data_IF_266167609253
#
_entry.id   IF_266167609253
#
_cell.length_a   1.000
_cell.length_b   1.000
_cell.length_c   1.000
_cell.angle_alpha   90.00
_cell.angle_beta   90.00
_cell.angle_gamma   90.00
#
_symmetry.space_group_name_H-M   'P 1'
#
loop_
_entity.id
_entity.type
_entity.pdbx_description
1 polymer ?
#
# COMPACT_ATOMS: atom_id res chain seq x y z
N UNK A 1 -1.58 -15.10 27.72
CA UNK A 1 -0.46 -15.17 27.14
C UNK A 1 -0.07 -13.96 26.04
N UNK A 2 0.15 -13.27 26.18
CA UNK A 2 0.74 -12.41 25.16
C UNK A 2 1.66 -12.69 24.47
N UNK A 3 1.36 -13.36 22.70
CA UNK A 3 2.41 -13.45 21.17
C UNK A 3 2.92 -12.26 21.49
N UNK A 4 4.04 -12.58 21.84
CA UNK A 4 5.23 -11.16 21.12
C UNK A 4 5.26 -11.33 19.78
N UNK A 5 4.71 -10.57 19.29
CA UNK A 5 4.71 -9.78 17.64
C UNK A 5 6.29 -10.15 17.12
N UNK A 6 6.57 -11.07 16.28
CA UNK A 6 7.49 -11.54 15.30
C UNK A 6 8.42 -9.89 14.83
N UNK A 7 8.84 -8.76 15.68
CA UNK A 7 9.72 -7.93 15.12
C UNK A 7 10.67 -8.51 13.68
N UNK A 8 11.33 -9.58 13.39
CA UNK A 8 12.00 -10.58 12.97
C UNK A 8 12.20 -9.63 11.54
N UNK A 9 10.91 -9.62 10.84
CA UNK A 9 11.05 -8.91 9.53
C UNK A 9 11.81 -7.58 9.62
N UNK A 10 11.31 -6.43 9.79
CA UNK A 10 11.95 -5.41 10.20
C UNK A 10 12.95 -5.21 10.32
N UNK A 11 13.94 -5.63 11.58
CA UNK A 11 15.26 -5.87 11.79
C UNK A 11 15.78 -6.56 10.51
N UNK A 12 16.26 -7.69 10.05
CA UNK A 12 16.58 -8.09 9.14
C UNK A 12 16.56 -7.46 7.93
N UNK A 13 15.20 -7.36 7.70
CA UNK A 13 15.56 -6.22 6.74
C UNK A 13 15.94 -4.97 6.63
N UNK A 14 16.39 -4.09 7.65
CA UNK A 14 17.09 -3.10 7.80
C UNK A 14 18.39 -3.77 8.19
N UNK A 15 18.74 -4.44 8.45
CA UNK A 15 20.38 -5.03 8.22
C UNK A 15 20.48 -5.39 7.13
N UNK A 16 19.54 -5.83 6.65
CA UNK A 16 20.03 -6.56 4.77
C UNK A 16 20.64 -5.32 3.97
N UNK A 17 19.63 -4.18 4.67
CA UNK A 17 20.09 -2.72 4.07
C UNK A 17 21.26 -2.35 4.33
N UNK A 18 21.82 -2.38 5.05
CA UNK A 18 23.11 -1.39 5.91
C UNK A 18 24.14 -2.04 5.27
N UNK A 19 24.13 -3.45 5.07
CA UNK A 19 25.41 -4.64 4.88
C UNK A 19 25.82 -4.31 3.36
N UNK A 20 24.99 -3.86 2.36
CA UNK A 20 24.90 -4.25 1.06
C UNK A 20 25.54 -2.92 0.31
N UNK A 21 25.77 -1.74 1.50
CA UNK A 21 26.52 -0.39 1.06
C UNK A 21 27.77 -0.28 1.88
N UNK A 22 28.35 -1.71 2.58
CA UNK A 22 29.75 -1.65 2.87
C UNK A 22 30.73 -2.48 2.24
N UNK A 23 29.99 -3.24 1.09
CA UNK A 23 31.28 -4.00 0.37
C UNK A 23 31.52 -3.42 -1.27
N UNK A 24 32.18 -1.63 -0.97
CA UNK A 24 33.25 -2.02 -2.00
C UNK A 24 34.13 -1.38 -1.26
N UNK A 25 34.90 -1.66 -1.49
CA UNK A 25 36.70 -1.57 -0.93
C UNK A 25 37.55 -0.59 -0.18
N UNK A 26 37.83 -0.76 0.71
CA UNK A 26 39.60 -0.11 1.53
C UNK A 26 39.38 1.50 0.89
N UNK A 27 39.56 2.07 1.99
CA UNK A 27 40.28 3.32 2.44
C UNK A 27 39.42 3.74 4.10
N UNK A 28 40.44 4.03 4.78
CA UNK A 28 40.50 4.17 6.44
C UNK A 28 39.77 5.77 5.93
N UNK A 29 39.10 6.16 6.33
CA UNK A 29 38.84 7.54 7.00
C UNK A 29 37.50 7.20 8.24
N UNK A 30 37.85 7.78 9.42
CA UNK A 30 37.28 7.99 10.21
C UNK A 30 35.88 9.01 10.44
N UNK A 31 34.38 8.57 10.76
CA UNK A 31 33.91 9.11 11.46
C UNK A 31 33.14 10.98 10.79
N UNK A 32 32.83 11.03 9.43
CA UNK A 32 32.35 12.13 8.53
C UNK A 32 30.77 11.27 8.17
N UNK A 33 30.24 10.69 8.51
CA UNK A 33 29.61 9.38 6.92
C UNK A 33 28.06 10.12 7.26
N UNK A 34 27.36 10.80 7.90
CA UNK A 34 25.87 11.05 8.23
C UNK A 34 25.64 12.54 7.11
N UNK A 35 26.09 13.88 7.13
CA UNK A 35 25.65 14.99 6.58
C UNK A 35 26.44 14.78 5.08
N UNK A 36 27.38 14.32 4.98
CA UNK A 36 28.33 14.25 3.33
C UNK A 36 27.12 13.22 2.58
N UNK A 37 26.42 12.10 3.61
CA UNK A 37 25.89 11.45 2.70
C UNK A 37 24.03 12.10 2.72
N UNK A 38 23.67 13.13 3.47
CA UNK A 38 22.41 13.15 3.17
C UNK A 38 22.45 14.58 2.09
N UNK A 39 23.39 14.91 1.75
CA UNK A 39 24.20 16.10 0.82
C UNK A 39 24.14 15.34 -0.13
N UNK A 40 24.79 14.39 -0.85
CA UNK A 40 24.66 13.38 -1.73
C UNK A 40 23.84 13.02 -2.22
N UNK A 41 22.75 12.41 -1.37
CA UNK A 41 21.07 11.71 -1.32
C UNK A 41 20.36 13.10 -2.12
N UNK A 42 20.31 14.07 -1.37
CA UNK A 42 19.73 15.23 -2.20
C UNK A 42 20.19 15.91 -2.99
N UNK A 43 21.19 15.95 -3.56
CA UNK A 43 22.21 16.34 -4.83
C UNK A 43 21.65 15.59 -6.38
N UNK A 44 21.76 13.68 -5.35
CA UNK A 44 21.49 12.58 -6.63
C UNK A 44 19.71 13.17 -6.90
N UNK A 45 19.13 12.94 -5.68
CA UNK A 45 17.10 13.09 -6.25
C UNK A 45 17.28 14.60 -6.86
N UNK A 46 17.46 15.86 -6.48
CA UNK A 46 17.28 17.16 -7.60
C UNK A 46 17.93 16.44 -8.39
N UNK A 47 18.60 15.95 -8.79
CA UNK A 47 19.65 15.61 -10.50
C UNK A 47 18.26 14.80 -11.11
N UNK A 48 18.17 13.88 -10.19
CA UNK A 48 16.78 13.02 -10.93
C UNK A 48 15.47 13.28 -11.51
N UNK A 49 15.38 14.34 -10.52
CA UNK A 49 14.01 15.45 -10.24
C UNK A 49 13.82 16.00 -12.09
N UNK A 50 15.25 16.61 -11.95
CA UNK A 50 15.28 18.38 -13.05
C UNK A 50 15.63 17.51 -14.86
N UNK A 51 15.99 16.16 -14.33
CA UNK A 51 16.31 15.38 -15.52
C UNK A 51 15.31 14.01 -15.72
N UNK A 52 14.20 14.03 -15.17
CA UNK A 52 13.33 13.15 -15.15
C UNK A 52 13.65 11.48 -15.29
N UNK A 53 15.45 11.48 -14.85
CA UNK A 53 16.06 10.12 -14.88
C UNK A 53 15.79 9.30 -13.20
N UNK A 54 14.85 8.46 -13.61
CA UNK A 54 14.52 7.97 -11.92
C UNK A 54 15.48 6.32 -11.69
N UNK A 55 16.21 6.15 -10.90
CA UNK A 55 17.11 4.84 -10.93
C UNK A 55 16.93 4.34 -9.37
N UNK A 56 16.98 3.18 -9.33
CA UNK A 56 16.88 2.12 -7.80
C UNK A 56 18.02 3.48 -6.50
N UNK A 57 18.97 3.13 -7.24
CA UNK A 57 19.80 4.11 -6.42
C UNK A 57 19.20 5.56 -5.64
N UNK A 58 18.37 6.28 -6.08
CA UNK A 58 17.92 6.95 -5.85
C UNK A 58 16.08 6.90 -4.82
N UNK A 59 16.09 6.10 -4.52
CA UNK A 59 15.29 4.45 -3.79
C UNK A 59 16.38 5.02 -1.98
N UNK A 60 17.34 4.79 -2.51
CA UNK A 60 18.50 4.38 -0.68
C UNK A 60 18.62 6.20 -0.97
N UNK A 61 18.55 6.90 -2.01
CA UNK A 61 18.56 8.30 -1.12
C UNK A 61 17.87 9.10 -0.98
N UNK A 62 16.61 8.54 -1.19
CA UNK A 62 15.26 9.66 -0.64
C UNK A 62 14.88 8.62 0.81
N UNK A 63 15.37 7.52 1.03
CA UNK A 63 15.30 6.68 2.30
C UNK A 63 16.48 7.44 3.20
N UNK A 64 17.95 7.82 2.62
CA UNK A 64 18.60 8.26 3.37
C UNK A 64 18.31 10.17 3.85
N UNK A 65 17.35 10.51 3.14
CA UNK A 65 16.83 11.73 3.36
C UNK A 65 16.08 12.09 4.45
N UNK A 66 15.03 11.21 4.00
CA UNK A 66 13.87 10.93 5.26
C UNK A 66 14.26 10.73 6.83
N UNK A 67 15.01 9.90 6.64
CA UNK A 67 16.07 9.26 8.02
C UNK A 67 16.73 10.50 8.50
N UNK A 68 17.62 10.89 7.36
CA UNK A 68 18.62 11.99 8.56
C UNK A 68 17.69 13.23 8.61
N UNK A 69 16.59 13.97 7.71
CA UNK A 69 15.81 14.84 8.08
C UNK A 69 14.65 14.80 8.62
N UNK A 70 14.27 13.62 8.66
CA UNK A 70 13.04 13.45 9.79
C UNK A 70 13.57 13.80 11.23
N UNK A 71 14.75 12.89 11.58
CA UNK A 71 15.47 12.89 13.05
C UNK A 71 16.53 14.29 13.12
N UNK A 72 16.96 14.89 12.20
CA UNK A 72 18.19 15.83 12.48
C UNK A 72 17.69 16.99 11.60
N UNK A 73 16.66 17.62 11.40
CA UNK A 73 16.54 18.97 11.02
C UNK A 73 14.89 19.81 12.05
N UNK A 74 15.74 21.10 12.19
CA UNK A 74 15.06 21.86 13.08
C UNK A 74 14.04 22.41 12.04
N UNK A 75 14.25 22.01 10.67
CA UNK A 75 13.26 22.83 9.63
C UNK A 75 12.74 21.98 9.36
N UNK A 76 11.47 22.54 9.60
CA UNK A 76 10.15 21.97 9.03
C UNK A 76 9.56 21.94 7.74
N UNK A 77 10.02 22.89 7.26
CA UNK A 77 9.87 23.49 5.54
C UNK A 77 10.69 22.35 4.75
N UNK A 78 11.46 21.56 5.12
CA UNK A 78 12.77 20.67 4.29
C UNK A 78 11.79 19.44 4.63
N UNK A 79 11.10 18.98 5.71
CA UNK A 79 10.72 17.61 5.91
C UNK A 79 9.47 17.79 5.07
N UNK A 80 8.35 18.57 5.15
CA UNK A 80 7.05 18.63 4.58
C UNK A 80 7.53 18.81 2.49
N UNK A 81 8.91 19.14 2.15
CA UNK A 81 9.06 18.90 0.97
C UNK A 81 9.38 17.51 0.50
N UNK A 82 9.86 17.27 1.70
CA UNK A 82 10.44 15.90 1.68
C UNK A 82 9.28 14.85 1.36
N UNK A 83 8.63 14.99 1.80
CA UNK A 83 7.16 14.11 1.92
C UNK A 83 6.58 14.25 0.62
N UNK A 84 6.38 15.68 0.45
CA UNK A 84 5.61 16.08 -1.00
C UNK A 84 6.37 15.72 -1.98
N UNK A 85 7.63 15.13 -2.16
CA UNK A 85 8.68 14.88 -3.13
C UNK A 85 7.84 13.50 -2.90
N UNK A 86 8.27 12.54 -1.79
CA UNK A 86 8.36 10.50 -1.78
C UNK A 86 6.92 10.43 -2.34
N UNK A 87 5.52 11.51 -2.00
CA UNK A 87 4.17 11.25 -2.36
C UNK A 87 4.22 11.04 -3.89
N UNK A 88 4.72 12.11 -4.66
CA UNK A 88 4.73 12.70 -5.90
C UNK A 88 5.51 12.20 -6.98
N UNK A 89 6.86 11.05 -6.58
CA UNK A 89 7.45 10.91 -7.79
C UNK A 89 6.90 9.82 -8.40
N UNK A 90 5.55 9.27 -7.98
CA UNK A 90 5.36 7.87 -8.57
C UNK A 90 5.02 7.78 -9.54
N UNK A 91 4.74 7.01 -10.63
CA UNK A 91 3.98 7.10 -11.96
C UNK A 91 4.05 8.19 -12.85
N UNK A 92 4.98 9.31 -12.60
CA UNK A 92 5.28 10.14 -13.45
C UNK A 92 5.96 9.78 -14.62
N UNK A 93 5.68 10.64 -16.28
CA UNK A 93 6.77 10.33 -16.96
C UNK A 93 8.32 10.17 -16.66
N UNK A 94 9.49 8.90 -16.70
CA UNK A 94 10.63 9.00 -16.33
C UNK A 94 10.94 8.53 -14.80
N UNK A 95 9.70 9.01 -14.22
CA UNK A 95 9.73 8.50 -12.32
C UNK A 95 9.40 6.57 -12.11
N UNK A 96 9.71 6.40 -10.85
CA UNK A 96 9.72 5.19 -10.40
C UNK A 96 8.31 4.38 -11.02
N UNK A 97 8.07 3.62 -11.66
CA UNK A 97 6.76 2.66 -11.85
C UNK A 97 6.60 2.29 -10.33
N UNK A 98 5.04 2.67 -9.86
CA UNK A 98 4.58 1.90 -8.37
C UNK A 98 4.28 0.02 -8.68
N UNK A 99 5.22 -0.19 -7.36
CA UNK A 99 5.02 -1.58 -7.04
C UNK A 99 4.51 -2.03 -5.83
N UNK A 100 3.67 -3.04 -5.10
CA UNK A 100 3.45 -3.46 -3.80
C UNK A 100 4.62 -3.21 -3.18
N UNK A 101 6.15 -3.90 -3.24
CA UNK A 101 7.07 -3.38 -2.52
C UNK A 101 7.11 -2.32 -1.90
N UNK A 102 7.60 -0.99 -3.34
CA UNK A 102 7.51 0.23 -2.90
C UNK A 102 6.37 0.74 -2.19
N UNK A 103 5.25 0.55 -2.50
CA UNK A 103 3.98 0.56 -1.40
C UNK A 103 4.21 -0.18 0.11
N UNK A 104 4.58 -0.81 0.36
CA UNK A 104 4.72 -1.39 1.66
C UNK A 104 6.64 -0.71 2.18
N UNK A 105 7.62 -0.09 2.01
CA UNK A 105 8.48 0.38 1.68
C UNK A 105 7.75 1.98 2.36
N UNK A 106 6.67 2.35 1.66
CA UNK A 106 6.08 3.92 2.09
C UNK A 106 5.85 3.53 3.60
N UNK A 107 4.62 2.44 3.18
CA UNK A 107 3.92 2.18 4.60
C UNK A 107 5.05 2.04 5.89
N UNK A 108 6.02 1.87 6.00
CA UNK A 108 7.05 0.89 6.78
C UNK A 108 7.85 2.23 7.27
N UNK A 109 8.42 3.09 6.22
CA UNK A 109 9.05 4.67 6.28
C UNK A 109 8.30 5.39 7.02
N UNK A 110 7.04 5.50 6.80
CA UNK A 110 6.28 6.57 7.58
C UNK A 110 5.61 6.05 9.00
N UNK A 111 5.69 4.59 9.03
CA UNK A 111 5.27 4.08 10.07
C UNK A 111 6.41 4.26 11.01
N UNK A 112 8.05 4.04 10.47
CA UNK A 112 8.91 4.58 11.60
C UNK A 112 9.07 5.57 12.06
N UNK A 113 9.21 6.86 10.95
CA UNK A 113 8.97 8.34 11.35
C UNK A 113 7.75 8.88 12.18
N UNK A 114 6.97 8.36 11.97
CA UNK A 114 5.57 8.85 13.12
C UNK A 114 6.06 8.37 14.44
N UNK A 115 6.07 6.82 14.42
CA UNK A 115 6.54 6.25 15.64
C UNK A 115 7.21 7.69 16.52
N UNK A 116 9.15 7.67 15.89
CA UNK A 116 9.72 8.52 16.54
C UNK A 116 9.38 9.88 16.56
N UNK A 117 8.48 10.41 15.69
CA UNK A 117 7.53 11.64 16.18
C UNK A 117 6.47 12.15 16.77
N UNK A 118 5.94 11.04 16.85
CA UNK A 118 5.11 10.42 18.24
C UNK A 118 5.69 10.68 19.81
N UNK A 119 6.95 9.87 19.41
CA UNK A 119 7.70 9.85 20.95
C UNK A 119 8.80 10.93 21.29
N UNK A 120 8.89 11.49 20.47
CA UNK A 120 9.81 12.74 20.73
C UNK A 120 8.80 14.16 20.97
N UNK A 121 7.53 13.91 20.09
CA UNK A 121 6.20 15.25 20.63
C UNK A 121 6.48 15.93 19.82
N UNK A 122 6.87 15.70 18.61
CA UNK A 122 7.72 17.00 17.47
C UNK A 122 5.71 17.20 16.83
N UNK A 123 5.04 18.28 17.60
CA UNK A 123 3.84 18.88 17.35
C UNK A 123 3.55 19.14 15.93
N UNK A 124 4.61 20.28 15.56
CA UNK A 124 4.83 21.06 14.52
C UNK A 124 5.39 20.10 13.08
N UNK A 125 5.89 19.35 13.01
CA UNK A 125 6.27 18.33 12.21
C UNK A 125 4.80 16.97 11.96
N UNK A 126 4.28 16.99 13.27
CA UNK A 126 2.94 15.86 13.09
C UNK A 126 2.08 16.81 12.65
N UNK A 127 2.04 18.17 13.27
CA UNK A 127 0.85 18.97 12.48
C UNK A 127 1.18 19.09 10.74
N UNK A 128 2.42 19.26 10.24
CA UNK A 128 2.71 19.05 9.21
C UNK A 128 2.29 17.86 7.80
N UNK A 129 2.33 16.19 8.74
CA UNK A 129 1.77 15.59 8.18
C UNK A 129 0.59 15.37 8.11
N UNK A 130 -0.49 15.87 8.86
CA UNK A 130 -1.22 15.67 9.04
C UNK A 130 -2.08 16.60 7.68
N UNK A 131 -1.63 18.01 8.11
CA UNK A 131 -2.20 19.59 6.27
C UNK A 131 -1.80 18.39 5.27
N UNK A 132 -0.33 17.78 4.60
CA UNK A 132 -0.01 17.22 4.09
C UNK A 132 -1.27 15.67 3.86
N UNK A 133 -1.73 15.17 4.71
CA UNK A 133 -2.89 14.13 4.21
C UNK A 133 -3.93 14.72 3.75
N UNK A 134 -4.11 16.25 4.89
CA UNK A 134 -5.91 17.19 3.88
C UNK A 134 -6.07 17.78 3.20
N UNK A 135 -4.61 18.17 2.48
CA UNK A 135 -4.17 19.06 1.27
C UNK A 135 -3.17 18.37 0.39
N UNK A 136 -3.72 16.89 0.08
CA UNK A 136 -3.54 15.88 -0.95
C UNK A 136 -3.35 16.76 -2.81
N UNK A 137 -2.09 17.36 -3.32
CA UNK A 137 -2.40 17.70 -4.21
C UNK A 137 -2.88 16.83 -5.87
N UNK A 138 -3.14 16.94 -6.62
CA UNK A 138 -2.49 16.68 -7.81
C UNK A 138 -2.14 15.51 -8.61
N UNK A 139 -1.02 16.01 -7.76
CA UNK A 139 0.41 15.67 -8.12
C UNK A 139 0.83 14.34 -7.67
N UNK A 140 0.16 14.09 -6.78
CA UNK A 140 0.35 13.00 -5.68
C UNK A 140 0.19 11.22 -5.83
N UNK A 141 0.82 10.61 -5.79
CA UNK A 141 0.15 9.12 -6.41
C UNK A 141 -0.95 8.61 -5.62
N UNK A 142 -1.94 7.86 -5.40
CA UNK A 142 -2.97 7.19 -4.87
C UNK A 142 -2.45 6.19 -3.90
N UNK A 143 -1.81 5.34 -4.51
CA UNK A 143 -1.16 4.07 -3.76
C UNK A 143 0.14 4.80 -2.97
N UNK A 144 0.54 5.88 -3.24
CA UNK A 144 1.76 6.34 -2.20
C UNK A 144 1.04 7.35 -0.73
N UNK A 145 0.06 7.99 -0.71
CA UNK A 145 -0.87 8.26 -0.45
C UNK A 145 -1.10 7.43 1.17
N UNK A 146 -1.79 6.54 0.25
CA UNK A 146 -2.99 5.56 0.82
C UNK A 146 -1.87 4.55 2.01
N UNK A 147 -0.49 4.16 1.08
CA UNK A 147 0.54 3.64 2.07
C UNK A 147 1.04 4.79 3.01
N UNK A 148 0.86 5.79 2.94
CA UNK A 148 1.61 6.59 3.70
C UNK A 148 1.13 6.74 5.28
N UNK A 149 -0.33 6.98 5.14
CA UNK A 149 -1.59 7.26 5.76
C UNK A 149 -1.81 5.76 6.60
N UNK A 150 -1.68 4.79 6.00
CA UNK A 150 -1.36 3.26 6.72
C UNK A 150 -0.49 3.20 7.23
N UNK A 151 0.94 3.77 7.07
CA UNK A 151 2.30 3.63 7.63
C UNK A 151 1.87 4.56 9.15
N UNK A 152 1.06 5.73 8.90
CA UNK A 152 1.11 6.55 9.78
C UNK A 152 -0.26 6.20 11.21
N UNK A 153 -1.59 5.70 10.48
CA UNK A 153 -2.14 4.80 11.08
C UNK A 153 -2.02 3.91 12.24
N UNK A 154 -0.96 3.06 12.04
CA UNK A 154 -0.05 1.63 12.69
C UNK A 154 0.60 2.87 13.16
N UNK A 155 1.39 3.83 13.19
CA UNK A 155 2.49 3.97 14.35
C UNK A 155 1.31 4.83 15.18
N UNK A 156 0.14 5.05 15.00
CA UNK A 156 -0.50 5.96 16.01
C UNK A 156 -1.40 4.53 17.11
N UNK A 157 -1.92 3.73 15.87
CA UNK A 157 -2.23 2.81 16.66
C UNK A 157 -1.33 1.90 17.72
N UNK A 158 0.39 1.58 17.44
CA UNK A 158 0.88 1.25 17.92
C UNK A 158 1.34 2.10 19.38
N UNK A 159 1.24 3.00 19.31
CA UNK A 159 1.32 3.99 20.33
C UNK A 159 0.88 3.80 21.28
N UNK A 160 -0.62 3.49 21.65
CA UNK A 160 -1.50 3.25 22.77
C UNK A 160 -1.66 4.67 23.13
N UNK A 161 -1.35 5.88 22.71
CA UNK A 161 -2.01 7.26 22.98
C UNK A 161 -3.49 7.79 22.04
N UNK A 162 -4.08 8.28 23.12
CA UNK A 162 -5.72 8.50 23.00
C UNK A 162 -4.83 10.18 22.19
N UNK A 163 -4.11 10.92 23.06
CA UNK A 163 -3.81 12.01 22.51
C UNK A 163 -3.76 12.38 21.18
N UNK A 164 -3.49 11.60 19.83
CA UNK A 164 -3.65 11.69 18.66
C UNK A 164 -5.02 11.32 18.10
N UNK A 165 -6.10 11.56 18.60
CA UNK A 165 -7.14 10.74 17.46
C UNK A 165 -7.26 12.01 16.61
N UNK A 166 -6.91 13.49 16.68
CA UNK A 166 -7.51 13.80 15.50
C UNK A 166 -6.96 13.80 13.73
N UNK A 167 -5.31 13.32 14.58
CA UNK A 167 -4.49 12.60 13.09
C UNK A 167 -4.69 11.50 12.71
N UNK A 168 -5.22 10.25 14.07
CA UNK A 168 -6.10 9.58 13.55
C UNK A 168 -7.05 9.48 12.38
N UNK A 169 -8.23 10.50 12.96
CA UNK A 169 -9.04 10.83 12.03
C UNK A 169 -8.69 11.29 10.00
N UNK A 170 -7.83 12.35 10.36
CA UNK A 170 -7.19 12.59 8.87
C UNK A 170 -7.08 11.36 8.15
N UNK A 171 -6.17 10.38 8.62
CA UNK A 171 -5.35 9.50 8.32
C UNK A 171 -6.22 8.40 7.67
N UNK A 172 -7.78 8.50 8.86
CA UNK A 172 -8.52 7.20 7.93
C UNK A 172 -9.74 7.67 6.96
N UNK A 173 -10.08 9.02 7.19
CA UNK A 173 -10.42 9.76 5.89
C UNK A 173 -9.49 9.90 5.19
N UNK A 174 -8.54 10.19 4.78
CA UNK A 174 -7.46 10.23 3.36
C UNK A 174 -7.81 8.81 2.63
N UNK A 175 -7.36 7.49 3.84
CA UNK A 175 -7.63 6.32 3.22
C UNK A 175 -9.02 6.08 2.89
N UNK A 176 -10.16 6.07 3.42
CA UNK A 176 -11.71 6.52 3.01
C UNK A 176 -11.50 7.44 1.05
N UNK A 177 -11.22 8.50 1.11
CA UNK A 177 -11.14 9.39 0.36
C UNK A 177 -10.60 8.19 -1.36
N UNK A 178 -9.17 7.64 -1.03
CA UNK A 178 -8.71 6.81 -1.88
C UNK A 178 -9.75 5.92 -2.20
N UNK A 179 -10.22 5.13 -1.50
CA UNK A 179 -10.73 3.63 -1.67
C UNK A 179 -12.32 4.09 -2.34
N UNK A 180 -13.07 5.45 -2.29
CA UNK A 180 -14.56 6.02 -2.76
C UNK A 180 -13.83 6.06 -4.23
N UNK A 181 -12.55 6.79 -4.28
CA UNK A 181 -12.17 7.15 -5.63
C UNK A 181 -11.97 5.61 -6.51
N UNK A 182 -11.29 4.94 -6.17
CA UNK A 182 -11.06 3.64 -6.69
C UNK A 182 -12.20 2.45 -6.48
N UNK A 183 -13.16 2.67 -5.58
CA UNK A 183 -14.56 2.03 -5.93
C UNK A 183 -15.29 2.84 -7.20
N UNK A 184 -15.30 4.42 -7.43
CA UNK A 184 -16.16 4.76 -8.54
C UNK A 184 -15.34 4.33 -9.46
N UNK A 185 -13.73 4.01 -9.96
CA UNK A 185 -13.75 4.33 -10.91
C UNK A 185 -13.79 2.37 -11.41
N UNK A 186 -13.48 1.58 -10.27
CA UNK A 186 -13.40 -0.03 -10.68
C UNK A 186 -15.52 -0.18 -11.11
N UNK A 187 -16.32 0.28 -10.88
CA UNK A 187 -17.48 0.32 -10.93
C UNK A 187 -18.40 0.47 -12.82
N UNK A 188 -17.15 0.93 -13.51
CA UNK A 188 -17.20 1.20 -14.96
C UNK A 188 -16.00 0.41 -15.74
N UNK A 189 -15.21 -0.68 -15.16
CA UNK A 189 -14.88 -1.94 -15.66
C UNK A 189 -15.20 -3.02 -15.73
N UNK A 190 -15.47 -3.73 -16.89
CA UNK A 190 -15.63 -5.58 -17.18
C UNK A 190 -14.38 -6.11 -16.26
N UNK A 191 -14.69 -7.15 -15.20
CA UNK A 191 -13.67 -7.69 -14.87
C UNK A 191 -12.72 -8.78 -15.65
N UNK A 192 -12.54 -8.83 -16.84
CA UNK A 192 -12.23 -8.80 -18.17
C UNK A 192 -10.59 -8.43 -17.89
N UNK A 193 -10.91 -7.02 -17.93
CA UNK A 193 -9.59 -5.93 -18.10
C UNK A 193 -8.35 -5.34 -17.05
N UNK A 194 -7.58 -6.82 -17.33
CA UNK A 194 -6.27 -5.97 -15.91
C UNK A 194 -6.04 -4.68 -16.34
N UNK A 195 -6.29 -3.24 -15.69
CA UNK A 195 -5.44 -2.49 -15.89
C UNK A 195 -4.09 -2.70 -14.88
N UNK A 196 -2.94 -2.66 -14.68
CA UNK A 196 -1.84 -2.65 -13.91
C UNK A 196 -2.05 -2.03 -13.25
N UNK A 197 -2.51 -0.39 -13.16
CA UNK A 197 -2.34 0.91 -12.17
C UNK A 197 -3.70 0.50 -11.08
N UNK A 198 -4.68 -0.09 -11.32
CA UNK A 198 -5.81 -0.33 -10.87
C UNK A 198 -5.56 -1.70 -10.21
N UNK A 199 -5.02 -2.64 -10.53
CA UNK A 199 -4.90 -3.56 -9.93
C UNK A 199 -3.90 -3.47 -8.71
N UNK A 200 -2.63 -2.34 -8.68
CA UNK A 200 -1.83 -2.07 -7.88
C UNK A 200 -2.49 -1.38 -6.73
N UNK A 201 -3.49 -0.86 -7.01
CA UNK A 201 -3.84 0.51 -6.04
C UNK A 201 -4.90 -0.43 -5.22
N UNK A 202 -5.66 -1.65 -5.87
CA UNK A 202 -6.31 -2.81 -5.12
C UNK A 202 -5.51 -3.48 -4.09
N UNK A 203 -4.58 -3.90 -4.85
CA UNK A 203 -4.07 -4.91 -3.44
C UNK A 203 -3.34 -3.89 -2.74
N UNK A 204 -2.25 -2.13 -2.89
CA UNK A 204 -1.89 -1.49 -1.74
C UNK A 204 -3.38 -1.53 -1.01
N UNK A 205 -4.47 -1.31 -1.45
CA UNK A 205 -5.46 -0.96 -0.21
C UNK A 205 -5.49 -1.99 0.78
N UNK A 206 -5.57 -3.16 -0.04
CA UNK A 206 -6.00 -4.64 1.11
C UNK A 206 -4.66 -4.81 1.86
N UNK A 207 -3.40 -4.54 1.45
CA UNK A 207 -2.53 -4.42 2.59
C UNK A 207 -2.38 -3.41 3.60
N UNK A 208 -2.78 -2.31 2.76
CA UNK A 208 -2.81 -0.88 3.61
C UNK A 208 -4.08 -1.08 4.60
N UNK A 209 -5.36 -1.70 4.59
CA UNK A 209 -5.92 -1.99 5.74
C UNK A 209 -5.54 -2.92 6.67
N UNK A 210 -5.03 -4.12 5.98
CA UNK A 210 -4.32 -5.34 6.88
C UNK A 210 -3.54 -4.83 7.92
N UNK A 211 -2.79 -3.97 7.61
CA UNK A 211 -1.54 -3.68 7.86
C UNK A 211 -2.09 -2.22 9.14
N UNK A 212 -3.07 -1.72 9.10
CA UNK A 212 -3.02 -0.42 9.64
C UNK A 212 -3.43 -0.60 11.24
N UNK A 213 -4.11 -1.70 10.98
CA UNK A 213 -4.62 -1.88 12.89
C UNK A 213 -5.90 -1.75 13.00
N UNK A 214 -6.57 -0.84 13.90
CA UNK A 214 -7.74 -0.86 13.75
C UNK A 214 -7.80 0.31 13.38
N UNK A 215 -9.26 0.38 12.78
CA UNK A 215 -9.89 1.29 11.51
C UNK A 215 -11.72 1.42 11.87
N UNK A 216 -12.09 2.32 11.85
CA UNK A 216 -13.34 2.77 11.71
C UNK A 216 -14.21 2.21 10.49
N UNK A 217 -15.08 1.81 10.68
CA UNK A 217 -16.34 1.36 9.79
C UNK A 217 -16.04 1.96 8.69
N UNK A 218 -16.15 1.94 7.37
CA UNK A 218 -16.11 2.93 6.22
C UNK A 218 -16.90 1.63 5.18
N UNK A 219 -18.48 2.19 4.27
CA UNK A 219 -18.75 1.61 3.30
C UNK A 219 -17.40 0.77 1.83
N UNK A 220 -16.70 2.31 1.81
CA UNK A 220 -15.97 2.07 0.46
C UNK A 220 -14.74 1.11 1.38
N UNK A 221 -14.33 1.48 2.63
CA UNK A 221 -13.34 0.22 2.55
C UNK A 221 -14.14 -0.76 2.20
N UNK A 222 -15.50 -1.57 2.98
CA UNK A 222 -15.73 -3.18 3.14
C UNK A 222 -15.47 -2.94 1.58
N UNK A 223 -16.38 -2.32 0.44
CA UNK A 223 -16.84 -2.61 -1.00
C UNK A 223 -14.90 -2.76 -1.28
N UNK A 224 -14.11 -1.93 -1.43
CA UNK A 224 -12.78 -2.32 -1.65
C UNK A 224 -12.05 -3.13 -1.17
N UNK A 225 -12.09 -3.81 0.06
CA UNK A 225 -12.12 -5.62 0.58
C UNK A 225 -12.19 -6.14 -0.43
N UNK A 226 -13.76 -6.47 -0.24
CA UNK A 226 -14.66 -7.37 -0.92
C UNK A 226 -13.83 -7.63 -2.46
N UNK A 227 -14.08 -6.49 -3.25
CA UNK A 227 -13.24 -6.37 -4.79
C UNK A 227 -12.05 -7.25 -4.54
N UNK A 228 -10.55 -6.10 -3.72
CA UNK A 228 -9.93 -6.67 -3.49
C UNK A 228 -9.33 -8.48 -3.37
N UNK A 229 -10.37 -8.94 -2.68
CA UNK A 229 -10.56 -10.30 -2.36
C UNK A 229 -10.78 -11.44 -3.65
N UNK A 230 -11.87 -10.69 -4.34
CA UNK A 230 -12.32 -11.16 -5.44
C UNK A 230 -11.19 -11.32 -6.59
N UNK A 231 -11.09 -10.44 -7.15
CA UNK A 231 -9.86 -10.15 -8.08
C UNK A 231 -8.32 -10.08 -7.49
N UNK A 232 -7.41 -9.73 -6.77
CA UNK A 232 -6.74 -10.05 -6.19
C UNK A 232 -5.92 -10.85 -5.46
N UNK A 233 -6.35 -11.29 -4.33
CA UNK A 233 -6.11 -12.10 -2.98
C UNK A 233 -6.74 -13.56 -4.09
N UNK A 234 -7.80 -13.78 -4.06
CA UNK A 234 -8.34 -15.19 -4.91
C UNK A 234 -9.51 -14.69 -6.26
N UNK A 235 -8.28 -14.90 -7.06
CA UNK A 235 -8.59 -14.54 -8.44
C UNK A 235 -9.26 -15.76 -9.16
N UNK A 236 -10.39 -16.16 -8.36
CA UNK A 236 -10.23 -17.65 -8.99
C UNK A 236 -11.45 -17.42 -10.67
N UNK A 237 -12.39 -16.29 -10.51
CA UNK A 237 -12.61 -15.95 -11.64
C UNK A 237 -11.88 -15.80 -13.21
N UNK A 238 -10.69 -15.39 -13.10
CA UNK A 238 -9.78 -14.97 -14.11
C UNK A 238 -9.05 -16.59 -13.92
N UNK A 239 -8.91 -17.16 -12.88
CA UNK A 239 -8.34 -18.43 -13.27
C UNK A 239 -9.17 -19.52 -13.93
N UNK A 240 -9.98 -19.77 -13.20
CA UNK A 240 -11.23 -20.23 -14.20
C UNK A 240 -11.72 -20.49 -15.40
N UNK A 241 -11.96 -18.95 -15.68
CA UNK A 241 -11.84 -18.22 -17.31
C UNK A 241 -10.64 -18.64 -18.45
N UNK A 242 -9.91 -18.90 -17.43
CA UNK A 242 -8.07 -19.36 -18.08
C UNK A 242 -8.65 -20.91 -18.60
N UNK A 243 -8.75 -21.45 -17.33
CA UNK A 243 -9.01 -22.95 -17.59
C UNK A 243 -9.76 -24.05 -18.53
N UNK A 244 -10.92 -22.77 -18.63
CA UNK A 244 -12.38 -22.79 -19.30
C UNK A 244 -11.98 -22.49 -21.40
N UNK A 245 -11.00 -21.69 -21.43
CA UNK A 245 -10.52 -21.41 -22.63
C UNK A 245 -9.60 -21.74 -23.14
N UNK A 246 -8.68 -22.90 -22.57
CA UNK A 246 -7.12 -22.92 -23.63
C UNK A 246 -7.33 -24.29 -24.00
N UNK A 247 -6.54 -24.40 -24.87
CA UNK A 247 -5.80 -25.77 -25.17
C UNK A 247 -4.91 -26.26 -24.56
N UNK A 248 -5.01 -27.84 -24.40
CA UNK A 248 -4.02 -28.72 -23.33
C UNK A 248 -2.71 -28.06 -23.30
N UNK A 249 -1.98 -27.79 -24.09
CA UNK A 249 -0.36 -27.18 -24.53
C UNK A 249 -0.45 -25.89 -23.72
N UNK A 250 -1.22 -25.46 -23.24
CA UNK A 250 -0.97 -23.81 -22.22
C UNK A 250 -0.74 -24.05 -20.57
N UNK A 251 -1.17 -25.59 -20.23
CA UNK A 251 -1.63 -25.41 -19.25
C UNK A 251 -0.74 -25.20 -18.25
N UNK A 252 0.67 -25.21 -18.86
CA UNK A 252 1.86 -25.20 -17.41
C UNK A 252 1.96 -23.50 -17.28
N UNK A 253 1.79 -22.93 -18.55
CA UNK A 253 1.78 -21.41 -18.41
C UNK A 253 0.67 -21.27 -17.04
N UNK A 254 -0.41 -21.67 -16.74
CA UNK A 254 -1.53 -21.25 -15.96
C UNK A 254 -1.30 -22.02 -15.07
N UNK A 255 -0.08 -22.74 -14.38
CA UNK A 255 0.17 -23.78 -13.24
C UNK A 255 1.44 -22.46 -12.92
N UNK A 256 2.48 -22.15 -13.36
CA UNK A 256 3.05 -21.10 -13.26
C UNK A 256 2.87 -19.95 -12.91
N UNK A 257 1.66 -19.68 -13.22
CA UNK A 257 0.66 -18.38 -12.77
C UNK A 257 0.25 -18.15 -11.45
N UNK A 258 -0.83 -19.53 -11.45
CA UNK A 258 -0.98 -20.02 -10.16
C UNK A 258 0.88 -19.99 -8.79
N UNK A 259 1.49 -20.87 -9.15
CA UNK A 259 2.30 -21.06 -8.16
C UNK A 259 3.51 -19.03 -8.01
N UNK A 260 3.39 -18.88 -8.88
CA UNK A 260 3.68 -17.34 -8.60
C UNK A 260 2.36 -16.71 -7.85
N UNK A 261 1.55 -16.63 -8.31
CA UNK A 261 0.84 -16.08 -7.05
C UNK A 261 0.25 -16.71 -5.71
N UNK A 262 0.38 -17.65 -5.20
CA UNK A 262 0.77 -18.33 -4.28
C UNK A 262 1.71 -17.82 -3.30
N UNK A 263 2.97 -17.46 -4.13
CA UNK A 263 4.22 -16.75 -3.55
C UNK A 263 4.05 -15.67 -3.38
N UNK A 264 2.94 -15.02 -3.67
CA UNK A 264 2.97 -13.28 -3.60
C UNK A 264 2.37 -13.00 -2.18
N UNK A 265 2.91 -11.24 -2.31
CA UNK A 265 2.77 -10.55 -1.20
C UNK A 265 0.96 -10.85 -0.70
N UNK A 266 0.38 -10.54 -1.80
CA UNK A 266 -0.88 -10.37 -1.69
C UNK A 266 -1.61 -11.42 -1.29
N UNK A 267 -1.16 -12.93 -1.81
CA UNK A 267 -1.58 -14.31 -0.93
C UNK A 267 -0.96 -14.46 0.49
N UNK A 268 0.32 -13.98 0.63
CA UNK A 268 0.80 -14.44 1.86
C UNK A 268 -0.18 -13.64 3.14
N UNK A 269 -0.36 -12.63 2.65
CA UNK A 269 -1.25 -11.49 3.93
C UNK A 269 -2.82 -11.66 3.60
N UNK A 270 -3.15 -12.97 2.96
CA UNK A 270 -4.69 -13.24 2.24
C UNK A 270 -5.27 -12.90 4.04
N UNK A 271 -4.80 -13.63 5.09
CA UNK A 271 -5.09 -13.66 6.23
C UNK A 271 -5.60 -12.91 7.11
N UNK A 272 -4.59 -12.07 7.01
CA UNK A 272 -4.83 -10.62 7.67
C UNK A 272 -5.80 -9.36 6.97
N UNK A 273 -5.50 -9.87 5.31
CA UNK A 273 -6.89 -8.69 4.75
C UNK A 273 -8.23 -9.21 4.86
N UNK A 274 -8.82 -10.77 5.06
CA UNK A 274 -9.71 -11.61 5.48
C UNK A 274 -9.89 -10.62 6.69
N UNK A 275 -8.74 -10.74 7.69
CA UNK A 275 -9.46 -10.01 9.06
C UNK A 275 -9.80 -8.75 8.68
N UNK A 276 -9.04 -8.13 8.07
CA UNK A 276 -9.72 -6.87 8.04
C UNK A 276 -11.24 -6.53 7.44
N UNK A 277 -11.52 -7.82 6.48
CA UNK A 277 -12.79 -7.28 5.54
C UNK A 277 -13.43 -8.06 6.52
N UNK A 278 -13.23 -8.88 7.62
CA UNK A 278 -14.32 -9.20 8.69
C UNK A 278 -14.67 -7.94 9.85
N UNK A 279 -13.73 -7.45 10.19
CA UNK A 279 -13.90 -6.44 11.05
C UNK A 279 -14.83 -5.28 10.26
N UNK A 280 -14.36 -4.53 9.27
CA UNK A 280 -15.61 -3.99 8.61
C UNK A 280 -16.86 -4.40 8.21
N UNK A 281 -16.88 -5.65 7.77
CA UNK A 281 -18.33 -6.52 7.88
C UNK A 281 -19.31 -6.78 9.36
N UNK A 282 -18.55 -7.11 10.30
CA UNK A 282 -19.19 -6.80 11.29
C UNK A 282 -19.43 -5.55 11.76
N UNK A 283 -18.80 -4.72 11.61
CA UNK A 283 -19.81 -3.25 12.04
C UNK A 283 -20.83 -2.50 10.55
N UNK A 284 -20.70 -3.28 9.75
CA UNK A 284 -21.95 -2.83 8.36
C UNK A 284 -22.83 -2.78 8.86
N UNK A 285 -23.74 -2.03 8.15
CA UNK A 285 -25.27 -1.39 8.13
C UNK A 285 -25.47 -2.67 6.72
N UNK A 286 -27.09 -3.07 6.77
CA UNK A 286 -27.34 -4.11 6.18
C UNK A 286 -27.32 -3.59 4.43
N UNK A 287 -27.73 -2.61 4.27
CA UNK A 287 -27.34 -1.92 2.56
C UNK A 287 -26.09 -2.08 2.41
N UNK A 288 -24.76 -2.13 3.09
CA UNK A 288 -23.64 -2.13 2.67
C UNK A 288 -22.78 -3.96 2.90
N UNK A 289 -23.72 -4.73 3.32
CA UNK A 289 -23.72 -5.73 3.70
C UNK A 289 -24.10 -6.70 2.51
N UNK A 290 -25.91 -6.23 1.85
CA UNK A 290 -26.28 -6.74 0.91
C UNK A 290 -25.55 -6.53 -0.35
N UNK A 291 -24.80 -4.93 -0.39
CA UNK A 291 -24.31 -4.46 -1.46
C UNK A 291 -22.48 -5.46 -1.92
N UNK A 292 -21.92 -5.78 -0.79
CA UNK A 292 -20.86 -6.82 -0.85
C UNK A 292 -21.57 -8.48 -1.15
N UNK A 293 -21.89 -8.95 -0.80
CA UNK A 293 -23.18 -9.85 -1.18
C UNK A 293 -23.25 -10.22 -2.41
N UNK A 294 -24.27 -9.38 -2.74
CA UNK A 294 -24.55 -9.03 -4.23
C UNK A 294 -23.10 -9.14 -5.17
N UNK A 295 -22.16 -8.45 -4.55
CA UNK A 295 -20.81 -8.88 -5.78
C UNK A 295 -20.23 -10.41 -5.35
N UNK A 296 -20.38 -10.74 -4.43
CA UNK A 296 -19.73 -12.02 -3.90
C UNK A 296 -20.47 -12.83 -4.91
N UNK A 297 -21.69 -12.78 -4.57
CA UNK A 297 -22.80 -13.48 -5.45
C UNK A 297 -22.94 -13.91 -7.03
N UNK A 298 -22.66 -12.41 -7.90
CA UNK A 298 -22.40 -12.20 -9.03
C UNK A 298 -21.22 -13.10 -9.60
N UNK A 299 -20.29 -13.10 -8.55
CA UNK A 299 -18.92 -13.83 -9.14
C UNK A 299 -19.35 -15.44 -8.34
N UNK A 300 -19.73 -15.63 -8.00
CA UNK A 300 -20.26 -17.17 -7.79
C UNK A 300 -20.82 -17.65 -8.82
N UNK A 301 -22.15 -17.00 -9.15
CA UNK A 301 -22.84 -17.34 -10.31
C UNK A 301 -22.07 -17.02 -11.97
N UNK A 302 -21.08 -16.11 -11.90
CA UNK A 302 -20.51 -16.28 -13.17
C UNK A 302 -19.84 -17.31 -13.15
N UNK A 303 -18.93 -17.74 -12.28
CA UNK A 303 -18.18 -19.09 -11.63
C UNK A 303 -19.21 -20.39 -12.27
N UNK A 304 -20.69 -20.76 -11.91
CA UNK A 304 -21.46 -21.51 -11.94
C UNK A 304 -21.82 -21.48 -13.65
N UNK A 305 -22.17 -20.37 -13.85
CA UNK A 305 -21.99 -20.27 -15.49
C UNK A 305 -21.00 -20.71 -16.48
N UNK A 306 -19.95 -19.99 -16.43
CA UNK A 306 -18.44 -20.58 -16.55
C UNK A 306 -18.29 -22.65 -16.29
N UNK A 307 -18.60 -22.58 -15.41
CA UNK A 307 -18.47 -24.08 -15.04
C UNK A 307 -19.42 -25.40 -15.53
N UNK A 308 -20.18 -24.90 -15.78
CA UNK A 308 -21.78 -25.66 -16.52
C UNK A 308 -21.84 -25.05 -18.02
N UNK A 309 -20.81 -24.17 -18.91
CA UNK A 309 -20.90 -23.99 -20.06
C UNK A 309 -22.41 -23.49 -21.06
N UNK A 310 -23.51 -23.59 -20.29
CA UNK A 310 -24.63 -22.76 -20.62
C UNK A 310 -24.84 -21.50 -20.42
N UNK A 311 -24.36 -20.55 -21.36
CA UNK A 311 -24.92 -19.48 -21.53
C UNK A 311 -26.81 -19.60 -21.67
N UNK A 312 -27.40 -18.72 -20.51
CA UNK A 312 -28.68 -18.43 -20.41
C UNK A 312 -29.03 -19.46 -19.20
N UNK A 313 -28.86 -18.54 -17.86
CA UNK A 313 -29.98 -18.93 -16.84
C UNK A 313 -30.24 -17.45 -16.25
N UNK A 314 -31.40 -16.98 -16.22
CA UNK A 314 -32.43 -16.03 -15.62
C UNK A 314 -32.49 -16.39 -14.04
N UNK A 315 -31.46 -15.56 -14.02
CA UNK A 315 -32.38 -15.64 -11.88
C UNK A 315 -33.26 -15.03 -11.75
N UNK A 316 -34.29 -15.87 -11.21
CA UNK A 316 -35.46 -15.07 -10.30
C UNK A 316 -35.38 -14.07 -9.35
N UNK A 317 -35.51 -13.14 -9.18
CA UNK A 317 -35.28 -12.16 -8.11
C UNK A 317 -36.29 -12.68 -7.00
N UNK A 318 -35.86 -12.31 -6.21
CA UNK A 318 -36.58 -12.69 -4.70
C UNK A 318 -36.28 -10.83 -3.77
#
# INVERSE_FOLDING_TARGET
MAKQAQSFFLEEWLLSIIVIGSNKSGSVHSSSSSAQAIIQAWADLRDSFQHQAFHTHHLQALRILVFGYALSSSVSTCFRRTLDILLSIWGQEGGPSGSISQGLMLLHLIEWVMSNLLNLRSLDKIDLVKELLESVNRTHCSFAVLMAAAGLLRAINRSGSSGFMHLKNSAEERIEIVAKDFVSITKGFDYNGNHPRVSLLSQCIALALARSGSLSYKSSLLVSLALALLTEVFPLLCIYNKVLKFPEENWTAVLDEIKHHLSSVIFKEAGAITGAFCNQYASADECSRSTVENHMGLLSGSLLVASTGKGDACWPGR
#
